data_IF_610290606911
#
_entry.id   IF_610290606911
#
_cell.length_a   1.000
_cell.length_b   1.000
_cell.length_c   1.000
_cell.angle_alpha   90.00
_cell.angle_beta   90.00
_cell.angle_gamma   90.00
#
_symmetry.space_group_name_H-M   'P 1'
#
loop_
_entity.id
_entity.type
_entity.pdbx_description
1 polymer ?
#
# COMPACT_ATOMS: atom_id res chain seq x y z
N UNK A 1 17.32 77.06 15.13
CA UNK A 1 17.73 76.07 14.61
C UNK A 1 17.35 74.95 14.11
N UNK A 2 17.57 75.05 12.92
CA UNK A 2 16.82 73.78 12.11
C UNK A 2 17.29 72.26 12.72
N UNK A 3 16.05 71.51 12.73
CA UNK A 3 16.68 70.16 13.36
C UNK A 3 15.58 69.15 12.27
N UNK A 4 16.56 68.40 11.63
CA UNK A 4 16.05 67.47 10.55
C UNK A 4 15.62 66.10 11.52
N UNK A 5 14.99 65.43 11.66
CA UNK A 5 14.90 64.14 12.13
C UNK A 5 14.12 63.00 11.08
N UNK A 6 14.70 62.13 11.03
CA UNK A 6 14.82 61.01 10.42
C UNK A 6 13.94 60.13 10.28
N UNK A 7 12.77 59.67 9.41
CA UNK A 7 12.01 58.60 9.27
C UNK A 7 12.54 57.18 9.42
N UNK A 8 12.11 56.87 10.37
CA UNK A 8 12.16 54.81 10.06
C UNK A 8 11.21 54.82 9.28
N UNK A 9 11.66 53.72 7.89
CA UNK A 9 10.82 52.74 7.00
C UNK A 9 10.36 51.87 7.81
N UNK A 10 8.86 51.31 8.27
CA UNK A 10 8.99 49.90 8.66
C UNK A 10 8.83 49.27 6.71
N UNK A 11 9.50 48.13 7.21
CA UNK A 11 9.46 46.61 6.13
C UNK A 11 8.52 46.04 6.45
N UNK A 12 7.06 46.00 5.48
CA UNK A 12 5.86 45.07 5.56
C UNK A 12 6.87 43.63 5.25
N UNK A 13 7.05 42.38 5.99
CA UNK A 13 7.33 41.18 5.48
C UNK A 13 6.53 40.29 5.48
N UNK A 14 5.86 39.73 4.33
CA UNK A 14 4.61 38.89 4.05
C UNK A 14 5.58 37.40 3.96
N UNK A 15 5.33 36.56 5.06
CA UNK A 15 5.56 35.13 5.21
C UNK A 15 4.79 34.63 4.17
N UNK A 16 4.96 34.47 3.11
CA UNK A 16 3.87 32.80 2.42
C UNK A 16 4.43 31.95 3.33
N UNK A 17 3.84 30.94 4.36
CA UNK A 17 4.34 29.64 4.62
C UNK A 17 3.75 28.74 3.32
N UNK A 18 4.65 27.44 3.14
CA UNK A 18 4.20 27.00 2.04
C UNK A 18 2.87 26.07 2.63
N UNK A 19 1.83 25.68 2.33
CA UNK A 19 0.79 24.75 2.47
C UNK A 19 1.53 23.44 2.29
N UNK A 20 1.84 22.56 2.61
CA UNK A 20 1.80 20.98 2.38
C UNK A 20 1.07 20.01 1.54
N UNK A 21 1.33 20.68 0.25
CA UNK A 21 0.22 19.48 -0.83
C UNK A 21 0.22 18.29 -0.47
N UNK A 22 -0.52 17.74 0.29
CA UNK A 22 -0.89 16.23 0.72
C UNK A 22 -1.09 15.35 -0.95
N UNK A 23 0.34 15.63 -1.75
CA UNK A 23 0.29 14.77 -2.86
C UNK A 23 -0.11 13.12 -2.68
N UNK A 24 -2.14 12.80 -2.82
CA UNK A 24 -2.49 11.77 -2.44
C UNK A 24 -2.12 11.36 -4.07
N UNK A 25 -1.19 10.18 -4.22
CA UNK A 25 -0.69 9.59 -5.79
C UNK A 25 -2.33 8.47 -5.62
N UNK A 26 -2.29 9.13 -7.04
CA UNK A 26 -3.26 8.43 -6.68
C UNK A 26 -2.89 6.81 -7.42
N UNK A 27 -3.55 5.37 -6.86
CA UNK A 27 -2.93 4.31 -7.00
C UNK A 27 -3.54 3.72 -8.33
N UNK A 28 -2.53 3.35 -9.05
CA UNK A 28 -2.90 2.41 -10.66
C UNK A 28 -3.42 1.25 -10.02
N UNK A 29 -3.90 0.46 -10.45
CA UNK A 29 -4.42 -0.86 -9.97
C UNK A 29 -3.84 -1.79 -10.98
N UNK A 30 -3.34 -2.94 -10.40
CA UNK A 30 -2.38 -3.53 -10.96
C UNK A 30 -2.54 -4.84 -10.57
N UNK A 31 -1.88 -6.11 -11.12
CA UNK A 31 -2.47 -7.30 -11.53
C UNK A 31 -0.99 -8.22 -10.40
N UNK A 32 -1.68 -9.01 -9.58
CA UNK A 32 -0.17 -9.89 -9.29
C UNK A 32 -0.57 -11.09 -9.82
N UNK A 33 0.56 -11.75 -10.38
CA UNK A 33 0.94 -13.13 -10.68
C UNK A 33 1.77 -13.84 -9.59
N UNK A 34 0.99 -15.16 -9.29
CA UNK A 34 2.27 -16.33 -9.13
C UNK A 34 3.27 -16.72 -10.04
N UNK A 35 4.20 -17.38 -10.44
CA UNK A 35 5.32 -17.66 -11.06
C UNK A 35 5.86 -19.40 -10.73
N UNK A 36 5.16 -20.44 -10.89
CA UNK A 36 5.56 -21.55 -10.23
C UNK A 36 5.76 -22.61 -11.89
N UNK A 37 7.02 -23.42 -12.42
CA UNK A 37 6.63 -24.43 -13.62
C UNK A 37 6.08 -25.36 -12.93
N UNK A 38 5.51 -25.98 -14.45
CA UNK A 38 5.62 -25.99 -15.64
C UNK A 38 4.39 -24.34 -15.41
N UNK A 39 4.74 -23.47 -16.48
CA UNK A 39 4.08 -22.06 -16.19
C UNK A 39 2.28 -21.90 -16.43
N UNK A 40 1.92 -21.46 -15.12
CA UNK A 40 0.69 -20.88 -15.10
C UNK A 40 0.63 -19.54 -14.61
N UNK A 41 -0.14 -18.73 -15.56
CA UNK A 41 -0.42 -17.79 -14.93
C UNK A 41 -2.07 -17.63 -14.36
N UNK A 42 -1.31 -17.56 -12.70
CA UNK A 42 -2.42 -17.92 -11.80
C UNK A 42 -2.45 -16.17 -11.18
N UNK A 43 -3.78 -15.99 -10.53
CA UNK A 43 -4.15 -14.23 -9.96
C UNK A 43 -4.98 -14.49 -8.98
N UNK A 44 -4.14 -13.51 -8.33
CA UNK A 44 -4.60 -13.43 -7.11
C UNK A 44 -6.33 -12.57 -7.40
N UNK A 45 -7.46 -13.25 -6.29
CA UNK A 45 -8.65 -13.18 -6.49
C UNK A 45 -9.80 -13.41 -5.34
N UNK A 46 -10.44 -13.06 -5.17
CA UNK A 46 -11.67 -13.39 -3.83
C UNK A 46 -12.23 -15.19 -4.58
N UNK A 47 -12.48 -15.58 -3.80
CA UNK A 47 -13.65 -16.42 -4.36
C UNK A 47 -14.74 -16.56 -4.13
N UNK A 48 -15.02 -17.22 -5.45
CA UNK A 48 -16.72 -16.16 -5.82
C UNK A 48 -17.46 -16.71 -4.64
N UNK A 49 -17.88 -18.07 -4.12
CA UNK A 49 -18.73 -18.54 -3.04
C UNK A 49 -18.62 -17.69 -1.80
N UNK A 50 -17.06 -17.47 -1.29
CA UNK A 50 -16.81 -17.48 -0.22
C UNK A 50 -15.70 -15.68 -0.18
N UNK A 51 -16.21 -14.85 -0.63
CA UNK A 51 -15.32 -13.28 -0.38
C UNK A 51 -13.57 -12.89 0.58
N UNK A 52 -14.38 -13.49 1.49
CA UNK A 52 -12.93 -13.46 2.74
C UNK A 52 -12.08 -14.44 2.36
N UNK A 53 -12.01 -15.52 1.45
CA UNK A 53 -10.82 -15.95 1.08
C UNK A 53 -10.05 -15.80 -0.29
N UNK A 54 -8.74 -15.82 0.33
CA UNK A 54 -8.35 -14.99 -1.17
C UNK A 54 -7.60 -16.58 -1.53
N UNK A 55 -7.48 -16.74 -2.63
CA UNK A 55 -7.29 -17.86 -4.03
C UNK A 55 -6.83 -17.35 -5.33
N UNK A 56 -5.64 -18.06 -5.72
CA UNK A 56 -5.36 -18.37 -6.83
C UNK A 56 -5.71 -19.01 -8.43
N UNK A 57 -6.48 -17.96 -9.10
CA UNK A 57 -7.02 -18.66 -9.95
C UNK A 57 -6.54 -18.16 -11.71
N UNK A 58 -7.96 -18.35 -12.63
CA UNK A 58 -7.20 -17.87 -14.28
C UNK A 58 -7.61 -16.36 -14.48
N UNK A 59 -6.88 -15.76 -15.46
CA UNK A 59 -6.98 -14.39 -15.73
C UNK A 59 -8.29 -13.92 -15.48
N UNK A 60 -9.09 -14.62 -16.40
CA UNK A 60 -10.75 -14.29 -16.34
C UNK A 60 -11.19 -13.56 -15.38
N UNK A 61 -11.51 -14.61 -14.04
CA UNK A 61 -11.83 -14.27 -13.39
C UNK A 61 -10.76 -13.16 -12.19
N UNK A 62 -9.95 -12.75 -12.59
CA UNK A 62 -8.59 -12.29 -11.60
C UNK A 62 -9.69 -10.51 -11.33
N UNK A 63 -8.69 -10.17 -10.04
CA UNK A 63 -9.30 -9.15 -9.73
C UNK A 63 -8.36 -8.07 -9.45
N UNK A 64 -9.30 -6.95 -9.63
CA UNK A 64 -7.75 -5.67 -9.82
C UNK A 64 -7.97 -4.81 -7.67
N UNK A 65 -6.65 -4.51 -7.81
CA UNK A 65 -6.59 -4.27 -6.79
C UNK A 65 -5.81 -2.64 -6.48
N UNK A 66 -6.31 -1.51 -5.43
CA UNK A 66 -5.74 -1.18 -4.78
C UNK A 66 -4.24 -1.03 -4.58
N UNK A 67 -3.26 -0.74 -5.05
CA UNK A 67 -1.42 -1.13 -4.20
C UNK A 67 -0.90 0.15 -3.75
N UNK A 68 -1.10 -0.29 -2.29
CA UNK A 68 0.10 0.79 -1.05
C UNK A 68 0.29 0.51 -0.74
N UNK A 69 0.46 1.44 0.54
CA UNK A 69 0.51 0.48 2.38
C UNK A 69 -0.02 -0.55 2.66
N UNK A 70 -1.41 -0.53 1.66
CA UNK A 70 -2.10 -1.59 2.26
C UNK A 70 -2.78 -1.95 0.56
N UNK A 71 -3.25 -3.35 0.54
CA UNK A 71 -3.66 -3.64 -0.83
C UNK A 71 -5.28 -4.40 -0.57
N UNK A 72 -6.05 -3.25 -1.58
CA UNK A 72 -7.51 -3.09 -1.33
C UNK A 72 -7.96 -3.87 -2.74
N UNK A 73 -9.17 -4.27 -2.49
CA UNK A 73 -9.90 -5.56 -3.77
C UNK A 73 -10.82 -4.24 -4.45
N UNK A 74 -10.60 -3.72 -5.16
CA UNK A 74 -11.38 -2.76 -5.87
C UNK A 74 -13.31 -3.61 -6.15
N UNK A 75 -13.34 -4.82 -6.36
CA UNK A 75 -14.58 -5.83 -6.30
C UNK A 75 -15.38 -6.02 -5.09
N UNK A 76 -14.64 -5.88 -3.86
CA UNK A 76 -14.80 -6.41 -2.55
C UNK A 76 -15.04 -5.14 -1.44
N UNK A 77 -14.14 -4.05 -2.13
CA UNK A 77 -13.13 -2.99 -1.10
C UNK A 77 -12.76 -3.47 -0.09
N UNK A 78 -12.38 -5.09 0.34
CA UNK A 78 -11.81 -5.75 1.42
C UNK A 78 -10.35 -5.56 1.36
N UNK A 79 -9.77 -5.36 2.42
CA UNK A 79 -8.27 -5.39 2.29
C UNK A 79 -7.15 -7.09 2.48
N UNK A 80 -6.39 -6.80 2.19
CA UNK A 80 -5.22 -8.15 2.06
C UNK A 80 -4.69 -8.06 3.23
N UNK A 81 -4.99 -8.84 4.23
CA UNK A 81 -4.09 -9.22 5.57
C UNK A 81 -3.40 -10.07 6.06
N UNK A 82 -2.57 -9.99 6.60
CA UNK A 82 -1.64 -11.56 7.11
C UNK A 82 -1.98 -11.51 8.17
N UNK A 83 -1.98 -12.98 8.49
CA UNK A 83 -2.88 -13.78 9.46
C UNK A 83 -1.57 -14.24 10.88
N UNK A 84 -1.76 -14.79 11.58
CA UNK A 84 -1.11 -15.36 12.88
C UNK A 84 -0.26 -16.42 12.36
N UNK A 85 1.01 -16.32 13.04
CA UNK A 85 1.67 -18.22 12.49
C UNK A 85 0.92 -19.59 12.73
N UNK A 86 0.82 -20.11 11.94
CA UNK A 86 -0.14 -20.91 12.01
C UNK A 86 1.24 -22.22 12.85
N UNK A 87 0.84 -22.77 13.30
CA UNK A 87 1.89 -24.30 14.42
C UNK A 87 2.41 -25.33 12.89
N UNK A 88 3.58 -25.52 12.88
CA UNK A 88 4.30 -26.65 11.89
C UNK A 88 4.22 -26.24 10.51
N UNK A 89 3.86 -24.63 10.49
CA UNK A 89 3.25 -24.08 8.79
C UNK A 89 4.90 -22.82 8.54
N UNK A 90 5.13 -23.09 7.60
CA UNK A 90 6.65 -22.32 6.95
C UNK A 90 6.20 -20.29 6.59
N UNK A 91 4.50 -20.80 6.50
CA UNK A 91 3.68 -19.82 6.13
C UNK A 91 2.66 -18.99 7.03
N UNK A 92 2.44 -17.27 6.60
CA UNK A 92 1.61 -16.87 7.04
C UNK A 92 0.49 -16.72 6.54
N UNK A 93 -0.99 -17.12 7.08
CA UNK A 93 -2.38 -17.34 5.93
C UNK A 93 -2.28 -15.93 5.92
N UNK A 94 -3.28 -15.72 4.41
CA UNK A 94 -3.47 -14.31 3.99
C UNK A 94 -5.12 -14.57 4.35
N UNK A 95 -5.69 -13.06 4.61
CA UNK A 95 -6.88 -13.19 4.95
C UNK A 95 -7.74 -11.81 3.98
N UNK A 96 -9.10 -12.12 3.42
CA UNK A 96 -9.71 -10.59 3.22
C UNK A 96 -10.14 -10.13 4.77
N UNK A 97 -10.42 -8.81 5.30
CA UNK A 97 -11.10 -7.96 5.81
C UNK A 97 -11.71 -6.77 5.59
N UNK A 98 -12.47 -6.23 6.56
CA UNK A 98 -13.22 -4.77 6.12
C UNK A 98 -12.13 -3.83 6.91
N UNK A 99 -11.17 -4.37 7.21
CA UNK A 99 -9.86 -2.78 7.98
C UNK A 99 -8.53 -3.95 7.64
N UNK A 100 -7.66 -3.05 7.17
CA UNK A 100 -6.14 -3.32 7.13
C UNK A 100 -5.95 -3.87 8.08
N UNK A 101 -4.62 -4.97 8.67
CA UNK A 101 -4.63 -5.37 9.83
C UNK A 101 -2.75 -5.02 9.82
N UNK A 102 -2.88 -4.42 8.62
CA UNK A 102 -0.89 -4.71 8.21
C UNK A 102 -0.74 -3.18 7.14
N UNK A 103 0.43 -2.57 7.33
CA UNK A 103 1.09 -1.55 6.50
C UNK A 103 2.40 -1.82 5.73
N UNK A 104 2.45 -3.34 6.00
CA UNK A 104 3.72 -3.66 6.03
C UNK A 104 3.99 -3.91 4.28
N UNK A 105 2.55 -3.65 3.25
CA UNK A 105 2.80 -3.96 2.02
C UNK A 105 3.89 -3.31 0.90
N UNK A 106 4.83 -3.82 -0.04
CA UNK A 106 5.39 -3.20 -0.75
C UNK A 106 5.71 -3.81 -2.45
N UNK A 107 6.30 -2.81 -3.12
CA UNK A 107 6.26 -3.21 -4.37
C UNK A 107 7.76 -3.95 -5.04
N UNK A 108 8.30 -4.74 -5.17
CA UNK A 108 9.80 -4.58 -5.73
C UNK A 108 9.23 -5.24 -7.35
N UNK A 109 9.53 -4.31 -7.77
CA UNK A 109 8.94 -4.52 -9.82
C UNK A 109 7.72 -4.70 -9.54
N UNK A 110 7.21 -6.02 -10.33
CA UNK A 110 5.63 -6.00 -10.39
C UNK A 110 5.20 -7.35 -9.24
N UNK A 111 6.18 -7.52 -8.13
CA UNK A 111 5.76 -8.33 -7.40
C UNK A 111 5.90 -7.41 -5.97
N UNK A 112 4.38 -8.17 -5.08
CA UNK A 112 4.53 -7.32 -4.09
C UNK A 112 4.94 -8.55 -3.20
N UNK A 113 5.55 -8.05 -2.07
CA UNK A 113 6.27 -8.38 -1.28
C UNK A 113 6.01 -7.90 0.22
N UNK A 114 6.94 -7.91 1.59
CA UNK A 114 6.42 -6.93 2.61
C UNK A 114 7.56 -6.59 2.57
N UNK A 115 7.65 -5.66 3.04
CA UNK A 115 8.56 -4.34 3.10
C UNK A 115 10.18 -5.20 4.04
N UNK A 116 11.14 -4.95 3.69
CA UNK A 116 12.18 -5.44 4.71
C UNK A 116 12.32 -4.65 6.10
N UNK A 117 11.65 -3.24 6.23
CA UNK A 117 11.85 -2.66 7.11
C UNK A 117 10.65 -3.05 8.36
N UNK A 118 10.24 -3.81 7.40
CA UNK A 118 8.50 -4.53 8.66
C UNK A 118 8.63 -5.23 9.83
N UNK A 119 8.02 -5.77 10.35
CA UNK A 119 8.06 -7.20 11.22
C UNK A 119 8.18 -8.20 10.52
N UNK A 120 7.53 -7.97 9.04
CA UNK A 120 7.89 -9.48 7.73
C UNK A 120 8.73 -9.44 6.92
N UNK A 121 9.60 -8.45 7.35
CA UNK A 121 10.61 -8.10 6.14
C UNK A 121 11.53 -9.35 6.72
N UNK A 122 12.73 -9.52 5.73
CA UNK A 122 13.22 -10.30 5.30
C UNK A 122 14.87 -10.36 6.87
N UNK A 123 14.53 -11.44 7.57
CA UNK A 123 15.20 -10.93 8.56
C UNK A 123 16.65 -11.94 8.54
N UNK A 124 17.93 -11.57 8.67
CA UNK A 124 19.02 -12.02 8.56
C UNK A 124 18.79 -12.92 10.00
N UNK A 125 19.40 -14.20 9.62
CA UNK A 125 19.36 -15.56 10.85
C UNK A 125 21.00 -15.45 11.60
#
# INVERSE_FOLDING_TARGET
MFSILLLPLLAFGVICSPIPLTETTALKPYQLRGVQSPIFHLYLQSLPTSKSTPVMGPESSSEYFNLGSTIQSLNSSLYLNIGNKVDGKSYLPLSFGTSSNTTAWALEGDTVITATTSSYGRREY
#
